data_IF_333478402065
#
_entry.id   IF_333478402065
#
_cell.length_a   1.000
_cell.length_b   1.000
_cell.length_c   1.000
_cell.angle_alpha   90.00
_cell.angle_beta   90.00
_cell.angle_gamma   90.00
#
_symmetry.space_group_name_H-M   'P 1'
#
loop_
_entity.id
_entity.type
_entity.pdbx_description
1 polymer ?
#
# COMPACT_ATOMS: atom_id res chain seq x y z
N UNK A 1 0.78 28.68 -4.59
CA UNK A 1 1.54 28.38 -5.98
C UNK A 1 1.82 26.37 -5.95
N UNK A 2 2.36 26.42 -4.97
CA UNK A 2 2.78 24.94 -5.34
C UNK A 2 1.59 23.84 -5.83
N UNK A 3 0.14 23.92 -4.84
CA UNK A 3 -1.04 23.61 -5.77
C UNK A 3 -1.26 23.17 -6.78
N UNK A 4 -1.34 24.98 -7.64
CA UNK A 4 -1.52 25.25 -9.14
C UNK A 4 -0.20 24.54 -9.91
N UNK A 5 1.05 24.35 -9.18
CA UNK A 5 1.64 23.63 -10.13
C UNK A 5 1.76 22.01 -9.98
N UNK A 6 1.16 21.46 -8.97
CA UNK A 6 0.55 20.08 -9.22
C UNK A 6 -0.65 19.74 -10.29
N UNK A 7 -1.44 20.54 -10.09
CA UNK A 7 -2.84 20.39 -11.11
C UNK A 7 -1.71 20.66 -12.99
N UNK A 8 -1.07 21.88 -12.37
CA UNK A 8 -0.29 22.07 -14.34
C UNK A 8 0.11 20.87 -14.56
N UNK A 9 1.47 20.21 -13.68
CA UNK A 9 1.88 19.04 -13.96
C UNK A 9 1.42 17.83 -14.19
N UNK A 10 -0.29 17.56 -13.07
CA UNK A 10 -0.60 16.55 -13.61
C UNK A 10 -1.54 16.87 -15.09
N UNK A 11 -2.33 17.63 -15.56
CA UNK A 11 -2.58 17.74 -17.23
C UNK A 11 -1.16 17.64 -18.33
N UNK A 12 -0.29 17.86 -17.98
CA UNK A 12 0.65 18.11 -18.42
C UNK A 12 1.19 16.56 -18.91
N UNK A 13 1.04 15.72 -17.72
CA UNK A 13 0.86 14.11 -17.64
C UNK A 13 -0.02 13.49 -18.77
N UNK A 14 -0.98 13.91 -18.38
CA UNK A 14 -2.27 13.57 -19.49
C UNK A 14 -2.05 14.00 -21.09
N UNK A 15 -2.00 15.35 -21.49
CA UNK A 15 -1.24 15.68 -22.62
C UNK A 15 -0.24 14.98 -23.24
N UNK A 16 0.25 14.23 -22.23
CA UNK A 16 2.34 13.62 -23.16
C UNK A 16 1.09 12.08 -23.21
N UNK A 17 0.19 11.85 -22.56
CA UNK A 17 -0.78 10.85 -23.47
C UNK A 17 -0.55 9.45 -22.14
N UNK A 18 0.25 9.82 -20.80
CA UNK A 18 -0.49 9.01 -19.80
C UNK A 18 -1.61 8.93 -19.04
N UNK A 19 -2.28 7.25 -19.42
CA UNK A 19 -3.17 6.51 -18.97
C UNK A 19 -3.80 6.56 -17.42
N UNK A 20 -2.88 6.85 -16.99
CA UNK A 20 -3.71 7.29 -15.23
C UNK A 20 -2.30 7.94 -14.45
N UNK A 21 -2.52 8.42 -13.66
CA UNK A 21 -1.84 9.16 -12.72
C UNK A 21 -1.71 8.67 -11.19
N UNK A 22 -1.07 8.49 -10.51
CA UNK A 22 -0.71 8.22 -9.00
C UNK A 22 -0.37 9.42 -8.25
N UNK A 23 -1.70 9.57 -7.15
CA UNK A 23 -1.22 11.06 -6.29
C UNK A 23 -1.07 10.37 -5.07
N UNK A 24 0.25 10.72 -4.32
CA UNK A 24 0.99 10.46 -3.42
C UNK A 24 1.25 11.55 -1.88
N UNK A 25 0.69 11.53 -1.01
CA UNK A 25 0.85 12.49 -0.25
C UNK A 25 0.63 13.89 -0.10
N UNK A 26 -0.81 14.32 -0.86
CA UNK A 26 -1.19 15.48 -0.87
C UNK A 26 -2.30 15.78 0.05
N UNK A 27 -2.96 17.08 0.07
CA UNK A 27 -4.19 17.77 0.58
C UNK A 27 -5.48 17.11 -0.34
N UNK A 28 -6.35 16.37 0.64
CA UNK A 28 -7.62 15.33 0.11
C UNK A 28 -8.26 16.65 -0.96
N UNK A 29 -8.42 17.68 -0.63
CA UNK A 29 -9.08 18.53 -1.52
C UNK A 29 -8.06 18.82 -2.72
N UNK A 30 -7.11 18.91 -2.46
CA UNK A 30 -6.43 19.12 -4.25
C UNK A 30 -6.05 18.09 -4.81
N UNK A 31 -6.62 16.62 -4.06
CA UNK A 31 -6.84 15.20 -4.78
C UNK A 31 -7.79 15.65 -5.42
N UNK A 32 -9.14 15.78 -4.85
CA UNK A 32 -10.82 15.91 -5.34
C UNK A 32 -10.44 17.18 -6.89
N UNK A 33 -9.35 18.02 -6.57
CA UNK A 33 -9.42 19.32 -7.60
C UNK A 33 -8.84 18.64 -8.95
N UNK A 34 -7.87 17.89 -8.44
CA UNK A 34 -7.05 16.89 -9.65
C UNK A 34 -7.78 16.27 -10.44
N UNK A 35 -8.45 15.58 -9.71
CA UNK A 35 -9.22 13.80 -10.42
C UNK A 35 -10.63 14.68 -10.95
N UNK A 36 -11.27 15.63 -10.66
CA UNK A 36 -12.27 16.70 -11.18
C UNK A 36 -11.87 16.86 -12.78
N UNK A 37 -10.30 17.31 -12.96
CA UNK A 37 -9.97 18.46 -13.61
C UNK A 37 -9.48 17.49 -15.19
N UNK A 38 -8.93 16.10 -14.68
CA UNK A 38 -8.29 15.32 -15.33
C UNK A 38 -9.23 14.00 -15.89
N UNK A 39 -9.14 13.52 -17.19
CA UNK A 39 -10.53 12.67 -18.20
C UNK A 39 -9.72 11.08 -17.93
N UNK A 40 -7.88 11.38 -17.54
CA UNK A 40 -7.24 9.89 -17.14
C UNK A 40 -7.82 9.45 -15.65
N UNK A 41 -7.85 8.11 -15.41
CA UNK A 41 -8.00 8.11 -13.86
C UNK A 41 -7.14 8.52 -12.99
N UNK A 42 -7.13 8.91 -11.78
CA UNK A 42 -6.55 9.15 -10.44
C UNK A 42 -6.08 7.93 -9.60
N UNK A 43 -5.25 7.26 -9.05
CA UNK A 43 -4.77 6.75 -8.06
C UNK A 43 -4.34 7.29 -6.62
N UNK A 44 -5.10 7.66 -5.83
CA UNK A 44 -4.63 8.02 -4.36
C UNK A 44 -3.80 6.93 -2.88
N UNK A 45 -2.81 7.83 -2.92
CA UNK A 45 -1.97 7.49 -1.61
C UNK A 45 -2.23 8.23 -0.94
N UNK A 46 -2.68 8.51 0.52
CA UNK A 46 -2.96 9.39 1.54
C UNK A 46 -3.33 10.58 0.48
N UNK A 47 -3.90 10.42 -0.28
CA UNK A 47 -4.96 11.74 -1.19
C UNK A 47 -6.35 11.58 -1.52
N UNK A 48 -6.79 11.28 0.08
CA UNK A 48 -8.07 10.81 0.08
C UNK A 48 -9.07 10.32 -0.89
N UNK A 49 -10.01 9.79 -0.62
CA UNK A 49 -11.36 9.09 -1.18
C UNK A 49 -12.17 9.75 -2.38
N UNK A 50 -11.45 10.76 -3.01
CA UNK A 50 -12.16 11.57 -3.88
C UNK A 50 -10.82 10.99 -5.27
N UNK A 51 -10.20 10.14 -5.06
CA UNK A 51 -9.37 9.56 -5.98
C UNK A 51 -10.52 8.59 -7.02
N UNK A 52 -10.41 8.66 -7.89
CA UNK A 52 -10.99 6.98 -8.92
C UNK A 52 -10.75 5.78 -8.55
N UNK A 53 -9.25 5.67 -8.09
CA UNK A 53 -8.90 4.40 -7.70
C UNK A 53 -7.84 4.95 -6.24
N UNK A 54 -7.52 3.50 -5.47
CA UNK A 54 -6.34 3.65 -4.27
C UNK A 54 -5.76 2.93 -4.64
N UNK A 55 -4.54 2.77 -4.13
CA UNK A 55 -2.86 2.02 -4.13
C UNK A 55 -2.85 1.87 -2.79
N UNK A 56 -2.06 0.91 -2.35
CA UNK A 56 -1.42 0.75 -0.74
C UNK A 56 -0.27 -0.29 -1.18
N UNK A 57 0.89 -0.22 -0.02
CA UNK A 57 1.88 -1.22 -0.32
C UNK A 57 0.97 -2.32 0.68
N UNK A 58 1.15 -3.62 0.15
CA UNK A 58 0.80 -4.69 0.64
C UNK A 58 0.96 -4.91 1.78
N UNK A 59 2.59 -4.84 1.87
CA UNK A 59 3.12 -5.00 3.70
C UNK A 59 2.35 -4.52 4.37
N UNK A 60 2.13 -2.91 4.60
CA UNK A 60 1.95 -1.95 5.60
C UNK A 60 0.28 -2.37 5.22
N UNK A 61 -0.20 -2.76 4.17
CA UNK A 61 -2.05 -2.87 4.41
C UNK A 61 -1.98 -4.12 5.26
N UNK A 62 -1.18 -5.02 5.07
CA UNK A 62 -1.71 -6.34 6.08
C UNK A 62 -0.54 -6.36 7.58
N UNK A 63 -0.15 -5.28 7.50
CA UNK A 63 0.73 -5.06 8.86
C UNK A 63 1.58 -6.38 9.18
N UNK A 64 2.05 -6.15 8.49
CA UNK A 64 3.94 -7.10 7.75
C UNK A 64 5.09 -7.04 8.93
N UNK A 65 4.84 -5.65 9.36
CA UNK A 65 6.14 -4.95 10.00
C UNK A 65 4.99 -4.73 11.61
N UNK A 66 5.81 -4.55 12.96
CA UNK A 66 4.91 -4.55 14.09
C UNK A 66 5.01 -2.87 13.63
N UNK A 67 6.38 -2.37 14.13
CA UNK A 67 7.15 -0.79 13.97
C UNK A 67 6.61 0.31 13.42
N UNK A 68 7.00 0.12 12.20
CA UNK A 68 6.19 1.15 11.18
C UNK A 68 4.26 0.96 11.04
N UNK A 69 4.28 1.97 10.95
CA UNK A 69 2.41 2.35 10.47
C UNK A 69 2.67 3.79 9.96
N UNK A 70 2.38 3.87 8.39
CA UNK A 70 1.91 5.36 8.03
C UNK A 70 0.92 5.30 8.01
N UNK A 71 0.69 6.83 8.44
CA UNK A 71 -0.80 7.16 8.88
C UNK A 71 -1.92 7.22 7.91
N UNK A 72 -1.41 7.31 6.03
CA UNK A 72 -2.25 6.97 5.52
C UNK A 72 -2.69 5.46 5.19
N UNK A 73 -2.10 4.52 5.92
CA UNK A 73 -2.42 3.30 5.80
C UNK A 73 -3.11 2.56 6.99
N UNK A 74 -4.35 2.07 6.30
CA UNK A 74 -5.44 0.88 6.94
C UNK A 74 -4.82 -0.51 7.08
N UNK A 75 -3.84 -1.17 7.96
CA UNK A 75 -3.89 -2.18 8.24
C UNK A 75 -5.26 -3.26 8.46
N UNK A 76 -5.03 -3.74 7.34
CA UNK A 76 -6.46 -4.93 7.17
C UNK A 76 -6.19 -6.34 8.24
N UNK A 77 -4.81 -6.72 8.25
CA UNK A 77 -4.36 -7.60 9.11
C UNK A 77 -3.16 -7.34 9.85
N UNK A 78 -2.78 -8.27 10.90
CA UNK A 78 -1.49 -7.83 11.58
C UNK A 78 -0.65 -8.99 11.35
N UNK A 79 -0.07 -9.56 10.21
CA UNK A 79 1.00 -10.81 9.67
C UNK A 79 1.82 -10.85 10.20
N UNK A 80 2.46 -9.74 11.19
CA UNK A 80 3.91 -9.76 11.90
C UNK A 80 3.62 -10.65 13.33
N UNK A 81 2.56 -10.78 13.72
CA UNK A 81 2.72 -11.87 15.19
C UNK A 81 2.10 -13.39 14.51
N UNK A 82 1.41 -13.34 13.36
CA UNK A 82 1.10 -14.71 12.90
C UNK A 82 2.40 -15.41 11.92
N UNK A 83 3.17 -15.18 11.38
CA UNK A 83 4.50 -14.83 10.74
C UNK A 83 5.47 -15.24 12.33
N UNK A 84 4.99 -14.47 12.93
CA UNK A 84 6.17 -14.26 14.56
C UNK A 84 6.18 -15.47 15.11
N UNK A 85 4.81 -16.19 15.25
CA UNK A 85 4.28 -17.52 15.78
C UNK A 85 4.97 -18.01 15.10
N UNK A 86 4.48 -18.51 13.79
CA UNK A 86 4.87 -19.62 12.93
C UNK A 86 6.54 -19.91 12.98
N UNK A 87 6.96 -18.98 12.56
CA UNK A 87 8.79 -18.99 12.81
C UNK A 87 8.95 -19.63 13.92
N UNK A 88 8.63 -19.12 14.96
CA UNK A 88 8.90 -19.55 16.90
C UNK A 88 7.69 -21.15 16.78
N UNK A 89 7.39 -21.60 16.09
CA UNK A 89 6.76 -22.96 16.38
C UNK A 89 7.56 -23.27 15.62
N UNK A 90 7.81 -23.73 14.37
CA UNK A 90 9.17 -23.95 13.16
C UNK A 90 10.47 -24.23 14.12
N UNK A 91 10.55 -23.44 14.52
CA UNK A 91 12.27 -23.38 15.23
C UNK A 91 12.26 -24.40 16.63
N UNK A 92 10.75 -24.11 17.04
CA UNK A 92 10.62 -25.44 18.11
C UNK A 92 10.34 -27.00 17.61
N UNK A 93 10.28 -26.94 16.53
CA UNK A 93 9.30 -28.17 16.13
C UNK A 93 10.92 -28.86 15.64
N UNK A 94 12.04 -28.24 14.72
CA UNK A 94 13.31 -28.78 14.56
C UNK A 94 13.80 -28.76 16.00
N UNK A 95 14.03 -28.23 16.52
CA UNK A 95 14.86 -28.55 17.87
C UNK A 95 14.36 -29.53 18.70
N UNK A 96 13.06 -30.02 18.63
CA UNK A 96 12.56 -31.12 19.09
C UNK A 96 12.33 -32.62 18.32
N UNK A 97 12.63 -32.06 17.30
CA UNK A 97 12.77 -33.38 16.16
C UNK A 97 11.49 -33.66 16.09
N UNK A 98 10.67 -32.71 15.79
CA UNK A 98 9.11 -33.21 15.60
C UNK A 98 9.09 -32.67 14.54
N UNK A 99 9.72 -31.80 13.36
CA UNK A 99 9.74 -31.63 11.86
C UNK A 99 11.22 -32.06 11.34
N UNK A 100 11.25 -32.37 10.54
CA UNK A 100 9.82 -33.02 9.39
C UNK A 100 10.14 -34.55 10.50
N UNK A 101 8.51 -35.01 10.10
CA UNK A 101 7.66 -36.24 10.43
C UNK A 101 7.43 -36.98 9.10
N UNK A 102 7.48 -38.51 9.46
CA UNK A 102 7.84 -39.22 8.40
C UNK A 102 6.77 -38.75 7.34
N UNK A 103 5.52 -38.05 7.69
CA UNK A 103 4.67 -38.30 6.67
C UNK A 103 5.64 -36.75 5.27
N UNK A 104 6.67 -36.32 5.66
CA UNK A 104 7.40 -35.28 5.02
C UNK A 104 8.75 -35.74 4.69
N UNK A 105 8.71 -37.09 4.52
CA UNK A 105 9.97 -38.07 4.40
C UNK A 105 9.82 -38.79 3.33
N UNK A 106 10.69 -38.87 2.37
CA UNK A 106 10.81 -40.08 1.15
C UNK A 106 11.73 -41.48 1.73
#
# INVERSE_FOLDING_TARGET
KEAQKIIDDARGLEEAGAFSIVLEKIPAELASRITKALKIPTIGIGAGVECDGQVLVSHDMLGQFEKFKPKFSKRYAELAIITKKAYKQYVKEVKERKFPAQEHSY
#
